data_IF_314272734502
#
_entry.id   IF_314272734502
#
_cell.length_a   1.000
_cell.length_b   1.000
_cell.length_c   1.000
_cell.angle_alpha   90.00
_cell.angle_beta   90.00
_cell.angle_gamma   90.00
#
_symmetry.space_group_name_H-M   'P 1'
#
loop_
_entity.id
_entity.type
_entity.pdbx_description
1 polymer ?
#
# COMPACT_ATOMS: atom_id res chain seq x y z
N UNK A 1 -9.72 27.88 15.05
CA UNK A 1 -8.33 28.29 14.89
C UNK A 1 -7.27 28.62 13.55
N UNK A 2 -7.16 29.47 12.70
CA UNK A 2 -6.84 29.49 11.56
C UNK A 2 -4.98 28.64 11.13
N UNK A 3 -5.09 28.06 10.60
CA UNK A 3 -3.69 27.41 10.40
C UNK A 3 -2.54 28.08 9.50
N UNK A 4 -3.32 29.59 8.93
CA UNK A 4 -2.37 30.51 8.53
C UNK A 4 -0.56 31.14 9.26
N UNK A 5 -0.81 30.68 10.17
CA UNK A 5 0.79 31.25 11.34
C UNK A 5 1.95 30.35 11.12
N UNK A 6 1.94 29.72 10.28
CA UNK A 6 3.62 28.59 10.65
C UNK A 6 3.95 29.08 8.68
N UNK A 7 4.20 29.90 8.09
CA UNK A 7 5.20 29.84 7.33
C UNK A 7 6.50 30.28 7.88
N UNK A 8 7.45 29.06 8.26
CA UNK A 8 8.96 29.49 8.46
C UNK A 8 9.15 29.37 6.99
N UNK A 9 9.87 31.10 7.01
CA UNK A 9 10.54 31.74 6.36
C UNK A 9 11.90 30.97 6.14
N UNK A 10 12.37 30.31 4.82
CA UNK A 10 13.53 29.68 4.67
C UNK A 10 14.79 30.26 4.75
N UNK A 11 15.63 30.46 5.41
CA UNK A 11 16.43 31.60 5.42
C UNK A 11 17.54 31.25 4.11
N UNK A 12 18.20 32.48 3.69
CA UNK A 12 19.26 32.89 2.78
C UNK A 12 20.36 31.40 2.69
N UNK A 13 20.47 30.95 1.59
CA UNK A 13 21.50 29.86 2.00
C UNK A 13 23.21 30.81 2.00
N UNK A 14 22.98 32.23 1.84
CA UNK A 14 24.08 32.32 1.77
C UNK A 14 24.86 32.69 2.54
N UNK A 15 24.90 32.70 4.09
CA UNK A 15 25.50 33.36 5.60
C UNK A 15 25.25 31.92 6.67
N UNK A 16 25.07 30.82 6.54
CA UNK A 16 24.69 29.44 7.09
C UNK A 16 26.26 29.22 7.84
N UNK A 17 26.44 29.66 9.21
CA UNK A 17 26.81 29.15 10.33
C UNK A 17 27.03 27.62 10.21
N UNK A 18 27.97 26.95 10.81
CA UNK A 18 27.99 25.26 11.28
C UNK A 18 26.69 25.08 12.27
N UNK A 19 26.25 26.17 13.03
CA UNK A 19 25.31 25.69 13.83
C UNK A 19 24.03 25.56 13.16
N UNK A 20 23.68 26.72 11.82
CA UNK A 20 22.68 26.64 11.66
C UNK A 20 22.83 25.34 10.16
N UNK A 21 23.69 24.73 9.54
CA UNK A 21 23.55 23.67 8.78
C UNK A 21 22.60 22.18 9.55
N UNK A 22 23.36 22.13 10.79
CA UNK A 22 22.79 21.22 11.37
C UNK A 22 20.89 21.20 11.88
N UNK A 23 21.03 22.47 12.13
CA UNK A 23 19.11 22.55 12.14
C UNK A 23 18.22 22.78 11.03
N UNK A 24 19.28 23.14 9.95
CA UNK A 24 18.47 23.04 8.59
C UNK A 24 18.31 21.70 8.39
N UNK A 25 19.01 21.13 8.49
CA UNK A 25 19.10 19.62 8.45
C UNK A 25 18.11 19.44 9.25
N UNK A 26 18.19 19.33 10.57
CA UNK A 26 16.44 18.90 11.44
C UNK A 26 15.77 19.55 10.73
N UNK A 27 15.21 20.34 10.64
CA UNK A 27 14.12 21.30 9.83
C UNK A 27 14.04 19.78 8.73
N UNK A 28 14.67 19.89 8.09
CA UNK A 28 14.42 19.36 6.40
C UNK A 28 14.12 17.75 6.68
N UNK A 29 14.91 17.57 7.45
CA UNK A 29 14.55 15.72 7.90
C UNK A 29 13.00 15.86 8.45
N UNK A 30 12.95 16.77 9.64
CA UNK A 30 11.69 16.44 10.42
C UNK A 30 10.33 16.54 9.40
N UNK A 31 10.20 17.74 8.75
CA UNK A 31 9.49 17.94 7.36
C UNK A 31 9.08 17.19 6.56
N UNK A 32 10.26 16.53 6.00
CA UNK A 32 10.05 15.18 5.40
C UNK A 32 9.28 13.56 5.67
N UNK A 33 9.58 13.42 7.05
CA UNK A 33 9.07 12.99 8.04
C UNK A 33 7.52 13.30 8.20
N UNK A 34 7.36 14.53 8.53
CA UNK A 34 5.87 14.57 8.88
C UNK A 34 5.34 14.60 7.16
N UNK A 35 5.60 15.06 6.34
CA UNK A 35 4.84 15.19 4.75
C UNK A 35 4.58 13.42 4.58
N UNK A 36 5.39 12.83 4.80
CA UNK A 36 5.73 11.35 4.44
C UNK A 36 4.40 10.89 5.32
N UNK A 37 4.42 10.97 6.42
CA UNK A 37 3.36 10.12 7.28
C UNK A 37 2.19 11.38 6.62
N UNK A 38 1.83 12.17 6.43
CA UNK A 38 0.44 12.67 5.95
C UNK A 38 0.03 12.15 4.37
N UNK A 39 0.97 11.93 4.06
CA UNK A 39 0.73 11.20 2.68
C UNK A 39 0.42 9.51 2.88
N UNK A 40 0.95 9.03 3.91
CA UNK A 40 0.51 7.89 3.95
C UNK A 40 -0.48 7.29 5.23
N UNK A 41 -0.35 8.00 5.52
CA UNK A 41 -2.20 8.05 6.87
C UNK A 41 -3.40 7.60 6.44
N UNK A 42 -3.95 8.40 5.55
CA UNK A 42 -5.00 7.56 4.98
C UNK A 42 -5.20 6.17 4.55
N UNK A 43 -4.71 5.54 4.82
CA UNK A 43 -4.92 4.28 3.93
C UNK A 43 -3.39 3.41 4.51
N UNK A 44 -2.71 3.66 5.34
CA UNK A 44 -2.08 2.86 6.09
C UNK A 44 -1.95 1.51 6.89
N UNK A 45 -3.42 1.31 7.33
CA UNK A 45 -3.88 -0.15 8.04
C UNK A 45 -3.83 -0.50 6.72
N UNK A 46 -4.31 -0.49 5.77
CA UNK A 46 -5.61 -1.51 4.80
C UNK A 46 -4.02 -1.68 3.80
N UNK A 47 -2.55 -0.86 3.85
CA UNK A 47 -2.08 -1.10 2.49
C UNK A 47 -0.24 -1.53 3.47
N UNK A 48 -0.17 -1.54 4.53
CA UNK A 48 0.89 -1.64 4.86
C UNK A 48 0.94 -3.16 5.96
N UNK A 49 0.24 -3.27 6.98
CA UNK A 49 -0.07 -4.16 7.59
C UNK A 49 0.04 -5.49 6.95
N UNK A 50 -0.31 -5.88 5.79
CA UNK A 50 0.05 -7.56 5.56
C UNK A 50 1.62 -7.43 5.19
N UNK A 51 2.19 -6.63 4.84
CA UNK A 51 3.54 -7.14 4.76
C UNK A 51 4.54 -7.44 6.22
N UNK A 52 4.57 -7.59 6.96
CA UNK A 52 5.31 -8.07 7.99
C UNK A 52 4.25 -9.69 8.46
N UNK A 53 2.87 -9.51 8.51
CA UNK A 53 2.24 -10.76 8.38
C UNK A 53 2.33 -11.63 7.16
N UNK A 54 2.37 -11.44 6.16
CA UNK A 54 3.18 -12.20 5.11
C UNK A 54 4.12 -12.83 5.22
N UNK A 55 5.32 -11.94 5.30
CA UNK A 55 6.31 -12.47 5.63
C UNK A 55 6.81 -13.33 7.15
N UNK A 56 6.11 -12.72 7.89
CA UNK A 56 6.53 -13.44 9.24
C UNK A 56 5.84 -15.08 8.86
N UNK A 57 4.84 -15.19 8.06
CA UNK A 57 3.92 -16.76 8.08
C UNK A 57 4.93 -17.42 6.77
N UNK A 58 5.18 -16.82 6.21
CA UNK A 58 6.66 -17.53 5.47
C UNK A 58 7.77 -17.70 6.33
N UNK A 59 7.96 -17.27 7.31
CA UNK A 59 9.27 -17.38 7.81
C UNK A 59 8.66 -18.50 8.92
N UNK A 60 7.77 -18.58 9.80
CA UNK A 60 7.09 -19.33 10.41
C UNK A 60 6.74 -20.93 9.43
N UNK A 61 6.71 -20.76 8.58
CA UNK A 61 6.60 -22.32 8.05
C UNK A 61 7.46 -23.15 7.39
N UNK A 62 8.82 -22.20 7.59
CA UNK A 62 9.81 -22.53 6.94
C UNK A 62 10.75 -23.23 8.47
N UNK A 63 10.23 -22.58 9.79
CA UNK A 63 10.88 -22.42 10.73
C UNK A 63 12.01 -21.55 11.00
N UNK A 64 11.87 -21.10 10.20
CA UNK A 64 13.43 -19.54 10.09
C UNK A 64 13.95 -19.41 11.29
N UNK A 65 15.08 -19.68 11.87
CA UNK A 65 15.80 -18.82 13.14
C UNK A 65 15.82 -17.55 13.20
N UNK A 66 15.68 -16.58 14.59
CA UNK A 66 15.60 -15.66 14.68
C UNK A 66 16.27 -14.59 14.00
N UNK A 67 17.70 -15.12 13.85
CA UNK A 67 18.22 -14.17 13.46
C UNK A 67 17.65 -13.52 11.78
N UNK A 68 17.68 -14.79 10.81
CA UNK A 68 17.16 -14.72 9.36
C UNK A 68 15.45 -13.76 9.76
N UNK A 69 14.60 -14.33 11.02
CA UNK A 69 13.25 -13.55 11.18
C UNK A 69 13.66 -12.18 11.26
N UNK A 70 14.16 -11.74 11.99
CA UNK A 70 14.99 -10.06 12.38
C UNK A 70 15.37 -9.42 11.04
N UNK A 71 15.75 -10.37 10.07
CA UNK A 71 17.07 -9.76 8.82
C UNK A 71 15.59 -9.40 7.36
N UNK A 72 14.95 -10.11 7.60
CA UNK A 72 13.80 -10.85 6.74
C UNK A 72 12.45 -9.83 6.79
N UNK A 73 12.38 -9.54 8.19
CA UNK A 73 11.35 -8.68 8.41
C UNK A 73 12.36 -6.79 8.53
N UNK A 74 13.31 -6.70 8.71
CA UNK A 74 13.73 -5.04 8.52
C UNK A 74 13.65 -5.17 6.65
N UNK A 75 13.82 -6.36 5.86
CA UNK A 75 13.71 -6.08 4.52
C UNK A 75 12.79 -5.93 4.11
N UNK A 76 11.21 -6.23 4.73
CA UNK A 76 10.31 -6.21 4.03
C UNK A 76 9.74 -4.78 4.74
N UNK A 77 10.14 -4.50 5.91
CA UNK A 77 9.81 -2.68 6.41
C UNK A 77 10.04 -2.13 5.41
N UNK A 78 11.62 -2.21 5.01
CA UNK A 78 12.02 -0.97 4.18
C UNK A 78 11.46 -1.35 2.63
N UNK A 79 11.36 -2.36 2.18
CA UNK A 79 10.48 -2.74 1.16
C UNK A 79 8.91 -2.69 0.67
N UNK A 80 8.25 -2.82 1.89
CA UNK A 80 7.09 -2.26 2.18
C UNK A 80 6.74 -0.76 1.99
N UNK A 81 7.48 -0.14 2.80
CA UNK A 81 7.58 1.20 3.13
C UNK A 81 7.71 2.28 1.46
N UNK A 82 8.81 1.77 1.25
CA UNK A 82 9.07 2.44 -0.16
C UNK A 82 7.97 2.25 -1.22
N UNK A 83 7.12 0.53 -1.46
CA UNK A 83 6.18 0.25 -2.05
C UNK A 83 4.98 1.05 -1.77
N UNK A 84 4.63 1.15 -0.95
CA UNK A 84 3.31 2.22 -0.37
C UNK A 84 3.82 3.40 -0.70
N UNK A 85 4.67 4.53 -0.07
CA UNK A 85 5.42 5.48 -0.03
C UNK A 85 4.95 5.79 -1.68
N UNK A 86 5.53 5.17 -2.75
CA UNK A 86 5.79 4.84 -4.24
C UNK A 86 4.26 4.97 -4.46
N UNK A 87 2.98 4.09 -4.09
CA UNK A 87 1.53 4.11 -4.60
C UNK A 87 1.20 5.56 -4.04
N UNK A 88 1.50 5.98 -2.75
CA UNK A 88 0.61 7.21 -2.52
C UNK A 88 1.12 8.34 -3.06
N UNK A 89 2.46 8.51 -3.18
CA UNK A 89 2.81 9.94 -4.34
C UNK A 89 2.84 9.67 -5.75
N UNK A 90 2.55 8.48 -6.35
CA UNK A 90 1.53 8.19 -7.47
C UNK A 90 0.28 8.85 -7.47
N UNK A 91 -0.51 8.63 -6.49
CA UNK A 91 -1.93 9.03 -6.34
C UNK A 91 -2.20 10.24 -6.45
N UNK A 92 -1.00 11.44 -5.85
CA UNK A 92 -0.85 12.56 -5.73
C UNK A 92 -0.55 13.26 -6.73
N UNK A 93 0.07 12.61 -7.76
CA UNK A 93 1.14 13.41 -8.73
C UNK A 93 0.23 13.85 -9.94
N UNK A 94 -1.19 13.80 -9.53
CA UNK A 94 -1.28 14.62 -10.99
C UNK A 94 -2.41 15.89 -9.96
N UNK A 95 -1.84 16.19 -8.94
CA UNK A 95 -2.86 17.25 -7.71
C UNK A 95 -4.14 17.17 -6.73
N UNK A 96 -3.96 17.82 -6.37
CA UNK A 96 -5.61 18.00 -5.14
C UNK A 96 -6.58 18.02 -5.70
N UNK A 97 -7.37 17.20 -6.75
CA UNK A 97 -8.55 16.75 -7.28
C UNK A 97 -9.98 17.36 -6.48
N UNK A 98 -10.91 17.77 -7.14
CA UNK A 98 -11.62 17.76 -6.20
C UNK A 98 -12.48 16.44 -5.45
N UNK A 99 -12.10 15.77 -6.22
CA UNK A 99 -12.11 13.78 -4.95
C UNK A 99 -11.57 14.21 -3.78
N UNK A 100 -10.01 14.41 -3.83
CA UNK A 100 -9.42 14.44 -2.57
C UNK A 100 -9.53 15.22 -1.89
N UNK A 101 -10.05 16.41 -2.30
CA UNK A 101 -10.45 17.80 -1.38
C UNK A 101 -11.89 17.51 -0.62
N UNK A 102 -13.10 16.37 -1.15
CA UNK A 102 -13.58 16.00 -0.58
C UNK A 102 -13.49 14.49 0.35
N UNK A 103 -12.69 13.70 -0.12
CA UNK A 103 -12.61 12.30 0.22
C UNK A 103 -11.26 12.52 1.43
N UNK A 104 -10.28 13.27 1.03
CA UNK A 104 -8.91 13.11 1.79
C UNK A 104 -8.73 14.43 1.88
N UNK A 105 -9.08 15.33 2.49
CA UNK A 105 -8.99 16.68 2.69
C UNK A 105 -7.46 17.10 3.63
N UNK A 106 -7.00 16.06 4.47
CA UNK A 106 -5.93 16.29 5.01
C UNK A 106 -4.50 16.30 4.14
N UNK A 107 -4.77 15.68 3.06
CA UNK A 107 -3.48 15.31 2.08
C UNK A 107 -2.65 16.53 2.17
N UNK A 108 -1.95 16.52 1.65
CA UNK A 108 -0.52 17.43 1.91
C UNK A 108 -0.44 18.40 0.75
N UNK A 109 -1.54 17.79 -0.25
CA UNK A 109 -1.21 18.69 -1.23
C UNK A 109 -2.48 19.82 -1.56
N UNK A 110 -3.77 18.83 -0.77
CA UNK A 110 -5.05 19.65 -0.69
C UNK A 110 -4.86 20.95 0.12
N UNK A 111 -4.06 20.73 1.44
CA UNK A 111 -3.39 21.54 2.14
C UNK A 111 -2.53 22.66 1.94
N UNK A 112 -2.13 22.28 0.37
CA UNK A 112 -0.74 23.30 -0.51
C UNK A 112 0.71 22.97 0.73
N UNK A 113 0.92 22.17 1.40
CA UNK A 113 2.19 21.74 2.34
C UNK A 113 2.94 21.16 1.27
N UNK A 114 2.76 21.22 -0.14
CA UNK A 114 3.88 20.96 -0.95
C UNK A 114 3.20 20.96 -2.57
N UNK A 115 4.10 20.56 -3.15
CA UNK A 115 3.84 20.85 -4.90
C UNK A 115 3.49 19.72 -5.76
N UNK A 116 2.69 19.65 -6.79
CA UNK A 116 2.63 18.77 -7.97
C UNK A 116 4.51 18.54 -7.98
N UNK A 117 4.83 19.22 -8.47
CA UNK A 117 6.28 18.65 -8.69
C UNK A 117 7.22 18.26 -7.83
N UNK A 118 6.87 18.93 -6.61
CA UNK A 118 7.88 18.07 -5.39
C UNK A 118 7.28 16.77 -5.22
N UNK A 119 6.13 16.77 -5.58
CA UNK A 119 5.65 15.04 -5.33
C UNK A 119 5.94 14.11 -6.72
N UNK A 120 6.06 14.18 -7.67
CA UNK A 120 6.79 13.67 -9.13
C UNK A 120 8.09 13.00 -8.61
N UNK A 121 9.07 14.12 -8.09
CA UNK A 121 10.28 14.05 -7.81
C UNK A 121 10.38 13.02 -6.83
N UNK A 122 10.00 13.18 -5.29
CA UNK A 122 9.46 12.02 -4.98
C UNK A 122 9.07 10.64 -5.38
N UNK A 123 8.18 11.24 -6.34
CA UNK A 123 7.81 9.53 -7.54
C UNK A 123 9.00 8.72 -7.72
N UNK A 124 9.75 9.82 -8.32
CA UNK A 124 11.05 9.03 -8.63
C UNK A 124 12.00 8.68 -8.09
N UNK A 125 12.22 9.49 -7.50
CA UNK A 125 13.76 8.91 -6.48
C UNK A 125 13.18 7.71 -5.24
N UNK A 126 12.17 7.78 -4.91
CA UNK A 126 11.10 6.46 -4.22
C UNK A 126 10.92 5.18 -4.58
N UNK A 127 10.40 4.94 -6.19
CA UNK A 127 10.38 4.18 -7.17
C UNK A 127 11.52 3.61 -7.70
N UNK A 128 12.85 4.61 -7.96
CA UNK A 128 13.69 4.43 -8.27
C UNK A 128 14.67 3.73 -7.13
N UNK A 129 14.81 4.24 -5.94
CA UNK A 129 15.58 3.42 -4.87
C UNK A 129 14.45 2.08 -4.65
N UNK A 130 13.01 2.34 -4.82
CA UNK A 130 12.71 1.08 -4.56
C UNK A 130 12.55 -0.29 -5.27
N UNK A 131 12.74 -0.08 -6.49
CA UNK A 131 13.10 -0.87 -8.26
C UNK A 131 14.50 -1.52 -7.93
N UNK A 132 15.10 -0.74 -7.45
CA UNK A 132 16.99 -1.14 -7.09
C UNK A 132 17.00 -2.12 -5.50
N UNK A 133 16.06 -1.72 -4.48
CA UNK A 133 16.31 -2.42 -3.91
C UNK A 133 15.43 -3.84 -3.78
N UNK A 134 14.54 -4.26 -4.46
CA UNK A 134 13.92 -5.02 -4.98
C UNK A 134 14.68 -6.20 -5.93
N UNK A 135 15.26 -5.77 -7.13
CA UNK A 135 16.10 -6.43 -7.51
C UNK A 135 17.38 -6.71 -6.35
N UNK A 136 17.88 -5.65 -5.54
CA UNK A 136 18.96 -6.72 -4.73
C UNK A 136 17.92 -7.67 -4.04
N UNK A 137 16.90 -7.42 -3.35
CA UNK A 137 16.32 -8.65 -2.66
C UNK A 137 15.57 -10.01 -3.79
N UNK A 138 15.93 -9.84 -5.03
CA UNK A 138 15.58 -10.61 -5.99
C UNK A 138 13.73 -10.51 -5.88
N UNK A 139 13.15 -9.67 -5.41
CA UNK A 139 11.43 -9.53 -5.50
C UNK A 139 11.42 -8.68 -7.00
N UNK A 140 12.00 -8.34 -7.80
CA UNK A 140 11.82 -6.77 -8.99
C UNK A 140 10.87 -7.60 -9.70
N UNK A 141 10.60 -9.07 -10.09
CA UNK A 141 9.51 -9.61 -10.57
C UNK A 141 7.87 -9.27 -10.20
N UNK A 142 7.67 -9.03 -8.81
CA UNK A 142 6.57 -8.57 -8.13
C UNK A 142 6.40 -7.03 -8.57
N UNK A 143 7.76 -6.27 -8.06
CA UNK A 143 7.96 -5.13 -8.38
C UNK A 143 7.15 -4.47 -9.72
N UNK A 144 7.93 -5.17 -10.74
CA UNK A 144 7.26 -4.91 -12.10
C UNK A 144 5.54 -5.08 -12.70
N UNK A 145 5.53 -5.94 -12.05
CA UNK A 145 3.85 -6.32 -11.75
C UNK A 145 3.11 -5.21 -11.01
N UNK A 146 3.63 -4.93 -9.87
CA UNK A 146 2.96 -3.81 -9.63
C UNK A 146 3.16 -1.88 -10.56
N UNK A 147 4.09 -2.22 -11.34
CA UNK A 147 4.37 -1.02 -11.94
C UNK A 147 3.96 -0.81 -13.36
N UNK A 148 3.48 -2.27 -13.97
CA UNK A 148 2.17 -2.61 -14.66
C UNK A 148 0.80 -2.08 -14.27
N UNK A 149 0.76 -2.39 -12.91
CA UNK A 149 -0.31 -1.62 -12.31
C UNK A 149 -1.34 -0.45 -11.84
N UNK A 150 -0.01 0.03 -11.67
CA UNK A 150 -0.10 1.61 -11.83
C UNK A 150 0.00 2.69 -12.39
N UNK A 151 0.48 2.19 -13.58
CA UNK A 151 0.41 2.56 -15.12
C UNK A 151 -1.20 2.71 -15.81
N UNK A 152 -2.01 1.15 -15.35
CA UNK A 152 -2.78 0.64 -15.74
C UNK A 152 -4.10 1.53 -15.03
N UNK A 153 -3.79 1.56 -13.64
CA UNK A 153 -4.48 2.77 -12.75
C UNK A 153 -4.82 4.06 -13.46
N UNK A 154 -3.40 4.81 -13.75
CA UNK A 154 -3.54 6.29 -13.80
C UNK A 154 -3.45 6.65 -15.28
N UNK A 155 -2.58 5.74 -16.10
CA UNK A 155 -2.22 6.01 -17.33
C UNK A 155 -3.53 5.42 -17.86
N UNK A 156 -3.66 4.57 -18.04
CA UNK A 156 -4.82 3.80 -18.61
C UNK A 156 -5.84 4.14 -18.07
N UNK A 157 -6.39 5.08 -16.92
CA UNK A 157 -7.34 5.33 -16.57
C UNK A 157 -8.48 4.06 -16.23
N UNK A 158 -7.86 3.03 -15.83
CA UNK A 158 -8.46 2.02 -15.34
C UNK A 158 -9.41 2.34 -13.56
N UNK A 159 -8.94 2.99 -12.65
CA UNK A 159 -9.06 3.58 -11.59
C UNK A 159 -10.21 4.26 -11.32
N UNK A 160 -10.77 5.10 -12.49
CA UNK A 160 -12.27 5.50 -12.81
C UNK A 160 -13.47 4.62 -13.19
N UNK A 161 -13.01 3.32 -13.29
CA UNK A 161 -14.15 2.32 -13.58
C UNK A 161 -14.15 1.11 -12.33
N UNK A 162 -14.88 0.98 -11.80
CA UNK A 162 -15.19 0.30 -10.42
C UNK A 162 -14.51 -1.21 -10.65
N UNK A 163 -14.92 -2.08 -11.96
CA UNK A 163 -14.24 -3.57 -12.06
C UNK A 163 -12.73 -3.72 -12.49
N UNK A 164 -12.61 -2.39 -13.05
CA UNK A 164 -11.07 -2.42 -13.46
C UNK A 164 -10.08 -2.02 -12.79
N UNK A 165 -10.69 -1.25 -11.72
CA UNK A 165 -10.04 -0.75 -10.05
C UNK A 165 -10.01 -1.53 -9.91
N UNK A 166 -10.87 -2.38 -9.07
CA UNK A 166 -11.05 -3.59 -8.25
C UNK A 166 -10.29 -4.73 -8.71
N UNK A 167 -9.56 -5.26 -9.85
CA UNK A 167 -8.81 -6.01 -10.63
C UNK A 167 -7.34 -5.65 -10.58
N UNK A 168 -7.24 -4.61 -10.87
CA UNK A 168 -5.88 -3.67 -10.84
C UNK A 168 -5.50 -3.84 -9.26
N UNK A 169 -6.67 -3.50 -8.42
CA UNK A 169 -6.03 -3.73 -6.90
C UNK A 169 -5.67 -4.90 -6.23
N UNK A 170 -6.25 -6.14 -6.87
CA UNK A 170 -6.41 -7.60 -6.34
C UNK A 170 -5.08 -7.45 -7.10
N UNK A 171 -4.21 -7.23 -8.68
CA UNK A 171 -3.03 -7.43 -8.90
C UNK A 171 -2.04 -7.28 -8.10
N UNK A 172 -2.42 -5.85 -7.68
CA UNK A 172 -1.48 -5.31 -6.62
C UNK A 172 -1.26 -6.23 -5.49
N UNK A 173 -2.57 -6.66 -4.62
CA UNK A 173 -1.97 -7.32 -3.50
C UNK A 173 -1.40 -8.90 -4.03
N UNK A 174 -1.70 -9.57 -5.43
CA UNK A 174 -0.44 -10.38 -5.64
C UNK A 174 0.76 -9.83 -5.81
N UNK A 175 0.96 -8.90 -6.52
CA UNK A 175 2.79 -8.27 -6.02
C UNK A 175 2.90 -8.26 -4.81
N UNK A 176 2.29 -7.80 -3.84
CA UNK A 176 2.59 -7.18 -2.61
C UNK A 176 3.08 -8.60 -1.63
N UNK A 177 2.00 -9.34 -1.85
CA UNK A 177 2.28 -10.71 -0.83
C UNK A 177 3.21 -11.89 -1.02
N UNK A 178 3.35 -11.64 -2.45
CA UNK A 178 4.42 -12.58 -3.12
C UNK A 178 5.62 -12.25 -3.21
N UNK A 179 5.61 -11.14 -3.13
CA UNK A 179 6.91 -10.58 -2.28
C UNK A 179 7.41 -11.01 -1.22
N UNK A 180 6.20 -10.33 -0.21
CA UNK A 180 6.52 -10.90 1.31
C UNK A 180 6.71 -11.92 1.52
N UNK A 181 5.94 -13.18 0.83
CA UNK A 181 6.49 -14.48 0.68
C UNK A 181 7.50 -14.88 -0.11
N UNK A 182 8.07 -14.41 -0.62
CA UNK A 182 9.88 -14.30 -1.11
C UNK A 182 10.58 -13.97 -0.20
N UNK A 183 10.14 -12.69 0.68
CA UNK A 183 11.38 -12.50 1.88
C UNK A 183 11.42 -12.97 2.86
N UNK A 184 10.42 -13.64 3.34
CA UNK A 184 10.25 -14.84 4.31
C UNK A 184 10.86 -16.00 4.00
N UNK A 185 11.23 -16.60 2.38
CA UNK A 185 12.18 -17.29 2.04
C UNK A 185 11.63 -18.59 2.08
N UNK A 186 10.31 -19.26 1.99
CA UNK A 186 9.71 -20.35 1.78
C UNK A 186 9.48 -20.82 0.85
N UNK A 187 8.95 -21.99 0.38
CA UNK A 187 8.46 -22.56 -1.42
C UNK A 187 7.62 -21.75 -1.82
N UNK A 188 7.57 -21.34 -3.08
CA UNK A 188 6.50 -20.33 -3.50
C UNK A 188 5.28 -21.09 -3.81
N UNK A 189 4.92 -22.11 -4.37
CA UNK A 189 4.08 -22.82 -4.09
C UNK A 189 2.96 -23.04 -3.27
N UNK A 190 3.63 -22.64 -2.04
CA UNK A 190 2.83 -22.44 -0.77
C UNK A 190 2.14 -21.44 -0.54
N UNK A 191 3.00 -20.28 -1.32
CA UNK A 191 2.66 -18.68 -1.18
C UNK A 191 1.34 -18.41 -2.06
N UNK A 192 1.55 -19.15 -3.15
CA UNK A 192 0.39 -19.33 -4.20
C UNK A 192 -1.30 -20.09 -3.51
N UNK A 193 -0.97 -21.08 -2.74
CA UNK A 193 -2.19 -21.56 -2.03
C UNK A 193 -2.87 -20.64 -1.20
N UNK A 194 -1.84 -19.79 -0.43
CA UNK A 194 -2.90 -19.12 0.26
C UNK A 194 -3.51 -17.32 -0.02
N UNK A 195 -2.00 -17.22 -1.17
CA UNK A 195 -2.50 -15.80 -2.29
C UNK A 195 -3.64 -16.10 -3.47
N UNK A 196 -4.27 -17.52 -3.49
CA UNK A 196 -5.38 -17.13 -4.60
C UNK A 196 -6.42 -17.51 -3.47
N UNK A 197 -6.56 -18.15 -2.49
CA UNK A 197 -7.61 -17.56 -1.76
C UNK A 197 -7.90 -16.08 -1.46
N UNK A 198 -6.63 -15.29 -0.55
CA UNK A 198 -6.34 -13.45 -0.15
C UNK A 198 -7.01 -13.21 -1.70
N UNK A 199 -6.87 -13.20 -2.56
CA UNK A 199 -6.84 -12.12 -3.67
C UNK A 199 -8.52 -12.45 -4.66
N UNK A 200 -8.94 -14.01 -4.04
CA UNK A 200 -10.35 -14.26 -4.45
C UNK A 200 -11.22 -13.31 -3.09
N UNK A 201 -11.36 -13.15 -2.32
CA UNK A 201 -11.55 -12.59 -0.69
C UNK A 201 -11.99 -11.42 -0.92
N UNK A 202 -10.21 -10.45 -1.28
CA UNK A 202 -9.76 -9.08 -1.41
C UNK A 202 -11.06 -8.97 -2.95
N UNK A 203 -11.06 -9.53 -4.11
CA UNK A 203 -11.61 -9.15 -4.79
C UNK A 203 -13.10 -9.08 -4.86
N UNK A 204 -14.16 -9.20 -4.06
CA UNK A 204 -15.30 -9.13 -3.54
C UNK A 204 -15.27 -8.30 -2.33
N UNK A 205 -14.71 -7.69 -1.67
CA UNK A 205 -14.57 -6.88 -0.35
C UNK A 205 -13.81 -5.56 -0.81
N UNK A 206 -12.53 -5.31 -2.06
CA UNK A 206 -12.09 -4.18 -2.42
C UNK A 206 -13.04 -3.06 -2.43
N UNK A 207 -14.57 -2.89 -2.83
CA UNK A 207 -15.16 -1.96 -3.16
C UNK A 207 -15.80 -1.42 -2.13
N UNK A 208 -15.51 -2.40 -0.65
CA UNK A 208 -15.90 -1.54 0.66
C UNK A 208 -15.28 -0.47 1.18
N UNK A 209 -13.95 0.01 0.39
CA UNK A 209 -13.50 0.86 0.40
C UNK A 209 -14.31 2.08 -0.20
N UNK A 210 -14.69 1.75 -1.15
CA UNK A 210 -15.50 3.19 -2.24
C UNK A 210 -16.76 3.75 -1.72
N UNK A 211 -16.96 2.71 -0.49
CA UNK A 211 -17.78 3.46 -0.30
C UNK A 211 -18.06 4.96 0.78
N UNK A 212 -16.83 4.71 1.38
CA UNK A 212 -16.55 6.32 2.04
C UNK A 212 -16.36 7.42 0.56
N UNK A 213 -15.77 7.02 -0.57
CA UNK A 213 -15.45 7.82 -1.50
C UNK A 213 -16.35 8.58 -2.23
N UNK A 214 -17.49 7.52 -2.32
CA UNK A 214 -18.45 7.94 -3.26
C UNK A 214 -18.79 9.03 -3.59
N UNK A 215 -19.11 10.31 -2.49
CA UNK A 215 -19.51 11.67 -2.35
C UNK A 215 -18.10 12.48 -3.64
N UNK A 216 -16.90 12.00 -3.31
CA UNK A 216 -15.68 12.76 -4.26
C UNK A 216 -15.49 11.91 -5.79
N UNK A 217 -15.66 10.73 -5.59
CA UNK A 217 -15.41 9.71 -7.16
C UNK A 217 -16.53 10.82 -8.03
N UNK A 218 -18.68 10.26 -7.48
CA UNK A 218 -19.44 11.55 -7.96
C UNK A 218 -18.67 12.41 -8.47
N UNK A 219 -18.07 13.46 -7.61
CA UNK A 219 -17.84 14.78 -7.89
C UNK A 219 -16.40 14.85 -9.41
N UNK A 220 -15.82 13.51 -9.27
CA UNK A 220 -14.62 13.63 -9.99
C UNK A 220 -14.81 12.52 -11.52
N UNK A 221 -16.56 12.42 -11.53
CA UNK A 221 -16.97 11.75 -12.44
C UNK A 221 -16.60 10.36 -12.56
N UNK A 222 -16.19 9.51 -11.80
CA UNK A 222 -15.63 8.21 -11.69
C UNK A 222 -16.92 6.96 -11.54
N UNK A 223 -16.54 6.21 -11.95
CA UNK A 223 -17.68 4.63 -11.84
C UNK A 223 -17.18 3.99 -11.25
N UNK A 224 -17.29 3.99 -9.97
CA UNK A 224 -16.69 2.81 -8.63
C UNK A 224 -17.95 2.04 -8.24
N UNK A 225 -17.35 1.06 -8.27
CA UNK A 225 -18.69 -0.28 -7.77
C UNK A 225 -20.01 -0.08 -7.20
N UNK A 226 -19.41 0.82 -6.18
CA UNK A 226 -20.78 1.30 -5.41
C UNK A 226 -21.79 1.93 -6.33
N UNK A 227 -21.23 3.35 -6.94
CA UNK A 227 -21.83 3.81 -8.41
C UNK A 227 -22.72 3.23 -9.17
N UNK A 228 -21.79 1.93 -10.07
CA UNK A 228 -22.03 1.04 -11.08
C UNK A 228 -23.40 0.34 -10.40
N UNK A 229 -23.61 -0.49 -9.27
CA UNK A 229 -24.81 -0.86 -8.57
C UNK A 229 -25.13 -0.44 -8.01
N UNK A 230 -25.17 0.78 -7.58
CA UNK A 230 -26.09 1.39 -6.79
C UNK A 230 -25.83 0.66 -5.14
N UNK A 231 -25.78 2.03 -4.23
CA UNK A 231 -25.68 1.27 -2.76
C UNK A 231 -26.36 0.12 -2.29
N UNK A 232 -27.54 0.10 -2.64
CA UNK A 232 -28.45 -1.18 -1.65
C UNK A 232 -27.38 -2.18 -2.46
N UNK A 233 -27.73 -2.82 -3.67
CA UNK A 233 -26.78 -3.88 -4.24
C UNK A 233 -25.42 -4.23 -4.48
N UNK A 234 -24.69 -2.93 -4.10
CA UNK A 234 -23.12 -2.91 -3.93
C UNK A 234 -22.86 -3.69 -1.98
N UNK A 235 -23.70 -3.33 -1.50
CA UNK A 235 -23.40 -3.19 -0.01
C UNK A 235 -23.97 -4.99 -0.31
N UNK A 236 -25.09 -5.77 -0.61
CA UNK A 236 -25.43 -6.97 -0.75
C UNK A 236 -24.31 -7.81 -1.29
N UNK A 237 -23.41 -7.21 -2.52
CA UNK A 237 -22.29 -7.49 -2.85
C UNK A 237 -21.42 -8.01 -2.15
N UNK A 238 -20.96 -7.01 -1.40
CA UNK A 238 -19.96 -7.00 -0.42
C UNK A 238 -19.97 -7.73 0.81
N UNK A 239 -21.21 -7.53 1.23
CA UNK A 239 -21.77 -8.56 1.96
C UNK A 239 -21.19 -9.86 2.27
N UNK A 240 -21.98 -10.36 1.13
CA UNK A 240 -21.83 -11.82 0.55
C UNK A 240 -20.46 -12.33 0.33
N UNK A 241 -19.58 -11.41 -0.41
CA UNK A 241 -17.97 -11.85 -0.69
C UNK A 241 -17.32 -11.88 0.59
N UNK A 242 -17.81 -11.04 2.24
CA UNK A 242 -17.37 -11.53 3.40
C UNK A 242 -17.55 -12.93 3.69
N UNK A 243 -19.17 -13.05 3.39
CA UNK A 243 -19.70 -14.23 4.63
C UNK A 243 -19.51 -15.51 4.13
N UNK A 244 -19.08 -15.39 2.44
CA UNK A 244 -19.35 -16.53 1.54
C UNK A 244 -17.67 -17.35 1.50
N UNK A 245 -16.70 -16.49 2.07
CA UNK A 245 -15.29 -16.29 1.80
C UNK A 245 -14.79 -16.83 3.64
N UNK A 246 -15.26 -15.83 4.76
CA UNK A 246 -15.31 -16.17 5.80
C UNK A 246 -14.95 -18.27 6.92
N UNK A 247 -16.19 -18.29 6.45
CA UNK A 247 -16.13 -19.65 6.95
C UNK A 247 -15.01 -20.49 6.21
N UNK A 248 -14.70 -20.47 5.04
CA UNK A 248 -13.95 -21.59 4.21
C UNK A 248 -12.71 -20.83 4.33
N UNK A 249 -12.10 -19.64 4.89
CA UNK A 249 -10.79 -19.75 5.55
C UNK A 249 -10.26 -20.54 6.48
N UNK A 250 -11.40 -19.89 7.56
CA UNK A 250 -11.35 -20.73 9.00
C UNK A 250 -11.27 -22.30 9.11
N UNK A 251 -11.62 -22.93 7.96
CA UNK A 251 -11.66 -24.32 7.22
C UNK A 251 -10.69 -24.73 7.20
N UNK A 252 -10.31 -24.07 5.99
CA UNK A 252 -8.58 -24.12 5.68
C UNK A 252 -7.79 -24.19 6.62
N UNK A 253 -7.85 -22.70 7.11
CA UNK A 253 -6.59 -22.58 8.52
C UNK A 253 -6.33 -23.63 9.31
N UNK A 254 -7.59 -24.15 10.05
CA UNK A 254 -7.86 -25.17 11.22
C UNK A 254 -7.48 -26.35 9.87
N UNK A 255 -8.01 -27.18 9.21
CA UNK A 255 -7.15 -28.56 8.32
C UNK A 255 -5.78 -28.07 7.96
N UNK A 256 -4.97 -26.99 7.51
CA UNK A 256 -3.60 -26.78 7.59
C UNK A 256 -3.11 -27.07 8.71
N UNK A 257 -3.58 -26.49 9.93
CA UNK A 257 -2.68 -26.56 11.47
C UNK A 257 -2.78 -27.86 11.72
N UNK A 258 -4.07 -28.70 11.75
CA UNK A 258 -4.11 -30.17 11.91
C UNK A 258 -2.95 -30.86 11.35
N UNK A 259 -2.88 -30.81 9.43
CA UNK A 259 -2.07 -31.26 8.59
C UNK A 259 -0.50 -31.45 9.07
N UNK A 260 -0.05 -29.69 9.27
CA UNK A 260 0.74 -29.89 9.85
C UNK A 260 1.41 -30.14 11.06
N UNK A 261 0.29 -30.35 12.36
CA UNK A 261 0.71 -31.23 13.12
C UNK A 261 0.73 -32.50 13.71
N UNK A 262 -0.06 -33.35 12.23
CA UNK A 262 -0.19 -34.55 12.05
C UNK A 262 1.09 -34.95 11.33
N UNK A 263 1.31 -34.26 10.23
CA UNK A 263 3.35 -35.03 9.82
C UNK A 263 4.16 -34.24 10.66
N UNK A 264 4.18 -33.90 12.05
CA UNK A 264 5.22 -33.67 13.08
C UNK A 264 5.04 -34.44 14.03
N UNK A 265 4.02 -35.58 14.10
CA UNK A 265 3.95 -36.33 15.21
C UNK A 265 4.42 -37.71 14.98
N UNK A 266 5.17 -37.79 14.13
CA UNK A 266 5.68 -38.48 13.33
C UNK A 266 7.03 -39.16 13.19
N UNK A 267 7.99 -38.06 13.84
CA UNK A 267 8.99 -37.68 13.84
C UNK A 267 9.62 -37.83 15.02
#
# INVERSE_FOLDING_TARGET
MSLVANRASIPNPRSVSGSSVIYWLYVTIKREIELSYWFMESNFDAAFVPFPIFTTASLLYRRATYAEAVLSLAYTLLYGFLFYYSTELANNAEGGTIEDKINKPNRPIVQSQTTVAAVKIRFYIASGTWLLLSYTLDVHMWSLLWVVVLISLYLLHFSRIGPAKDLCIVLGVVSQLMACWKLGGSDMHYGWRWVKLIILWIFFTVPIQDFRDVPGDLAAGRRTTPILLGDIPARIYTSLGLVSMEPWYNAVAIIYVLALSAEHGNS
#
